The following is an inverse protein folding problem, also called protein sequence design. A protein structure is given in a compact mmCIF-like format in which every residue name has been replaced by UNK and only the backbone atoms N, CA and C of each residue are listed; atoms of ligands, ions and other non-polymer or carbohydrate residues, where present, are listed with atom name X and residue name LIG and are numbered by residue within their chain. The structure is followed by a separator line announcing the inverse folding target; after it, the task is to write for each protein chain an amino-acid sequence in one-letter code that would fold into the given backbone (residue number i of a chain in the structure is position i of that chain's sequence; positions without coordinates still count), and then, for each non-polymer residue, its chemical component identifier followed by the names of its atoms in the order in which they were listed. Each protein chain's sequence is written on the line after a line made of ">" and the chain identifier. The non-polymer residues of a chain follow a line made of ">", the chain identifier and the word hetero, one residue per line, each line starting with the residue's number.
data_IF_923126811709
#
_entry.id   IF_923126811709
#
_cell.length_a   1.000
_cell.length_b   1.000
_cell.length_c   1.000
_cell.angle_alpha   90.00
_cell.angle_beta   90.00
_cell.angle_gamma   90.00
#
_symmetry.space_group_name_H-M   'P 1'
#
loop_
_entity.id
_entity.type
_entity.pdbx_description
1 polymer ?
#
# COMPACT_ATOMS: atom_id res chain seq x y z
N UNK A 1 4.34 17.69 -7.43
CA UNK A 1 3.44 18.53 -6.44
C UNK A 1 1.92 18.11 -6.78
N UNK A 2 1.14 17.53 -7.77
CA UNK A 2 -0.29 17.15 -7.82
C UNK A 2 -0.85 16.56 -6.70
N UNK A 3 -0.38 15.32 -6.15
CA UNK A 3 -0.46 14.51 -4.72
C UNK A 3 -0.58 15.21 -3.26
N UNK A 4 0.60 15.70 -3.20
CA UNK A 4 0.89 16.50 -2.27
C UNK A 4 -0.48 17.83 -1.90
N UNK A 5 -0.37 18.37 -3.38
CA UNK A 5 -1.28 19.51 -2.98
C UNK A 5 -2.78 18.71 -2.71
N UNK A 6 -3.24 18.06 -3.64
CA UNK A 6 -4.29 16.78 -3.53
C UNK A 6 -4.43 16.89 -1.93
N UNK A 7 -3.57 15.94 -1.01
CA UNK A 7 -3.27 15.46 0.26
C UNK A 7 -3.44 16.74 1.11
N UNK A 8 -3.09 17.97 1.13
CA UNK A 8 -3.01 19.22 2.11
C UNK A 8 -4.96 19.57 1.46
N UNK A 9 -5.66 19.60 0.65
CA UNK A 9 -6.31 20.02 0.18
C UNK A 9 -7.67 18.73 1.36
N UNK A 10 -7.12 17.74 1.18
CA UNK A 10 -7.91 16.74 2.01
C UNK A 10 -7.63 16.92 3.42
N UNK A 11 -6.82 17.35 4.06
CA UNK A 11 -6.63 17.90 5.25
C UNK A 11 -5.52 17.31 5.81
N UNK A 12 -4.60 16.48 5.08
CA UNK A 12 -3.49 15.59 5.57
C UNK A 12 -2.40 16.28 6.34
N UNK A 13 -2.76 16.53 7.51
CA UNK A 13 -1.55 17.31 8.69
C UNK A 13 -0.17 16.26 8.58
N UNK A 14 0.30 15.15 7.81
CA UNK A 14 1.60 14.61 7.74
C UNK A 14 1.93 15.05 6.40
N UNK A 15 3.43 15.04 6.87
CA UNK A 15 3.89 15.26 4.81
C UNK A 15 4.09 13.98 4.18
N UNK A 16 3.47 14.50 3.09
CA UNK A 16 3.07 12.83 2.23
C UNK A 16 3.58 13.37 0.84
N UNK A 17 4.13 12.38 0.14
CA UNK A 17 4.92 12.72 -1.06
C UNK A 17 4.21 11.57 -2.09
N UNK A 18 4.68 11.62 -3.61
CA UNK A 18 4.26 10.86 -4.29
C UNK A 18 4.67 8.93 -3.91
N UNK A 19 5.26 8.82 -3.02
CA UNK A 19 5.78 7.85 -2.28
C UNK A 19 5.09 7.65 -1.57
N UNK A 20 4.35 8.32 -0.80
CA UNK A 20 3.29 7.93 0.07
C UNK A 20 2.29 7.34 -0.43
N UNK A 21 1.76 7.76 -1.70
CA UNK A 21 0.68 7.05 -2.09
C UNK A 21 1.15 6.07 -2.96
N UNK A 22 2.09 5.45 -3.37
CA UNK A 22 2.22 4.23 -3.55
C UNK A 22 2.38 3.45 -2.62
N UNK A 23 2.79 3.17 -1.12
CA UNK A 23 2.97 2.48 -0.27
C UNK A 23 1.32 2.39 0.29
N UNK A 24 0.30 3.37 0.42
CA UNK A 24 -0.53 3.33 0.86
C UNK A 24 -1.05 2.50 0.18
N UNK A 25 -1.31 2.49 -1.35
CA UNK A 25 -2.15 1.87 -2.35
C UNK A 25 -1.39 0.58 -2.37
N UNK A 26 -0.27 -0.18 -2.22
CA UNK A 26 0.11 -1.64 -2.11
C UNK A 26 -0.80 -2.22 -0.71
N UNK A 27 -0.60 -1.54 0.32
CA UNK A 27 -0.84 -1.52 1.80
C UNK A 27 -2.78 -1.98 1.25
N UNK A 28 -3.20 -1.12 0.69
CA UNK A 28 -4.73 -1.59 0.72
C UNK A 28 -5.28 -2.17 0.32
N UNK A 29 -4.83 -1.98 -1.28
CA UNK A 29 -4.75 -3.25 -1.71
C UNK A 29 -4.85 -4.42 -1.62
N UNK A 30 -3.59 -4.85 -0.81
CA UNK A 30 -3.64 -6.15 -0.06
C UNK A 30 -4.40 -6.01 1.09
N UNK A 31 -4.48 -5.54 1.63
CA UNK A 31 -5.96 -5.69 2.41
C UNK A 31 -7.49 -5.63 2.36
N UNK A 32 -7.45 -5.00 1.19
CA UNK A 32 -8.57 -5.59 0.26
C UNK A 32 -8.73 -6.73 -0.44
N UNK A 33 -7.85 -7.64 -0.01
CA UNK A 33 -7.20 -9.33 -0.21
C UNK A 33 -7.36 -9.12 -1.91
N UNK A 34 -6.16 -8.54 -2.69
CA UNK A 34 -5.92 -8.19 -3.84
C UNK A 34 -4.87 -9.65 -3.92
N UNK A 35 -4.47 -9.91 -5.20
CA UNK A 35 -3.66 -10.74 -5.36
C UNK A 35 -2.25 -10.02 -5.69
N UNK A 36 -1.28 -10.78 -5.05
CA UNK A 36 0.42 -9.92 -5.28
C UNK A 36 0.50 -9.81 -6.66
N UNK A 37 -0.44 -10.25 -7.66
CA UNK A 37 0.15 -9.95 -9.18
C UNK A 37 -0.70 -8.81 -9.73
N UNK A 38 -2.17 -8.69 -8.98
CA UNK A 38 -3.05 -7.54 -9.14
C UNK A 38 -2.50 -6.03 -8.57
N UNK A 39 -1.65 -5.83 -7.80
CA UNK A 39 -1.16 -5.11 -6.57
C UNK A 39 0.07 -4.79 -7.51
N UNK A 40 0.87 -5.67 -7.95
CA UNK A 40 2.01 -5.65 -9.01
C UNK A 40 1.80 -4.49 -10.50
N UNK A 41 0.96 -5.19 -11.19
CA UNK A 41 -0.03 -4.34 -12.38
C UNK A 41 -0.80 -3.20 -11.89
N UNK A 42 -0.98 -3.27 -10.66
CA UNK A 42 -1.92 -1.78 -10.68
C UNK A 42 -0.91 -0.43 -10.23
N UNK A 43 0.61 -1.01 -9.49
CA UNK A 43 1.50 -0.01 -8.94
C UNK A 43 2.01 0.01 -10.30
N UNK A 44 2.54 -1.23 -11.20
CA UNK A 44 3.50 -1.36 -12.09
C UNK A 44 4.83 -1.40 -11.82
N UNK A 45 4.99 -2.51 -10.45
CA UNK A 45 5.88 -3.39 -9.79
C UNK A 45 6.45 -4.64 -10.59
N UNK A 46 8.07 -4.62 -10.86
CA UNK A 46 8.69 -5.56 -11.54
C UNK A 46 8.34 -6.65 -10.69
N UNK A 47 8.45 -6.72 -9.04
CA UNK A 47 8.76 -7.65 -8.37
C UNK A 47 7.92 -7.89 -7.47
N UNK A 48 7.47 -9.46 -6.97
CA UNK A 48 6.49 -9.18 -5.69
C UNK A 48 6.74 -8.81 -4.19
N UNK A 49 8.76 -9.12 -4.49
CA UNK A 49 9.35 -8.58 -3.29
C UNK A 49 9.03 -7.00 -3.18
N UNK A 50 9.06 -5.73 -3.99
CA UNK A 50 8.69 -4.69 -3.87
C UNK A 50 7.36 -4.17 -3.37
N UNK A 51 5.97 -5.07 -3.43
CA UNK A 51 5.35 -5.36 -2.99
C UNK A 51 4.88 -5.92 -1.13
N UNK A 52 5.76 -7.31 -1.24
CA UNK A 52 5.52 -7.00 0.16
C UNK A 52 6.61 -6.33 1.00
N UNK A 53 7.18 -5.54 0.37
CA UNK A 53 8.11 -4.61 1.22
C UNK A 53 7.00 -3.82 1.54
N UNK A 54 6.18 -2.98 1.02
CA UNK A 54 5.20 -1.96 1.18
C UNK A 54 4.27 -2.48 1.68
N UNK A 55 3.49 -3.75 2.00
CA UNK A 55 2.16 -3.99 2.38
C UNK A 55 2.94 -4.91 3.81
N UNK A 56 4.21 -4.84 4.23
CA UNK A 56 4.27 -5.95 5.09
C UNK A 56 3.36 -5.84 6.33
N UNK A 57 2.93 -4.16 6.63
CA UNK A 57 2.10 -4.21 7.65
C UNK A 57 0.73 -5.67 7.31
N UNK A 58 0.30 -4.62 6.42
CA UNK A 58 -1.08 -5.36 5.99
C UNK A 58 -1.39 -7.07 5.94
N UNK A 59 -0.15 -7.45 5.27
CA UNK A 59 0.20 -8.90 5.58
C UNK A 59 0.24 -9.47 6.85
N UNK A 60 1.09 -8.83 7.43
CA UNK A 60 1.41 -9.40 9.18
C UNK A 60 -0.47 -9.07 9.49
N UNK A 61 -1.04 -8.14 9.37
CA UNK A 61 -2.75 -8.28 9.90
C UNK A 61 -3.27 -9.70 9.43
N UNK A 62 -3.14 -10.01 8.26
CA UNK A 62 -4.08 -11.46 7.55
C UNK A 62 -3.04 -12.50 7.67
N UNK A 63 -1.93 -12.42 8.44
CA UNK A 63 -0.82 -14.00 8.49
C UNK A 63 -1.72 -14.75 9.17
N UNK A 64 -1.58 -16.30 8.69
CA UNK A 64 -2.14 -17.56 9.21
C UNK A 64 -2.01 -17.40 10.44
N UNK A 65 -0.95 -16.92 11.51
CA UNK A 65 -1.24 -17.02 12.92
C UNK A 65 -1.95 -15.63 13.34
N UNK A 66 -2.18 -15.06 12.71
CA UNK A 66 -3.04 -13.60 12.75
C UNK A 66 -4.66 -14.06 12.79
N UNK A 67 -5.02 -14.93 11.84
CA UNK A 67 -6.08 -15.32 11.78
C UNK A 67 -6.61 -16.48 12.64
N UNK A 68 -5.48 -17.15 13.19
CA UNK A 68 -5.59 -18.46 14.49
C UNK A 68 -5.78 -18.39 15.53
N UNK A 69 -5.60 -16.62 16.25
CA UNK A 69 -5.58 -16.31 17.84
C UNK A 69 -6.72 -15.18 17.19
#
# INVERSE_FOLDING_TARGET
>A
MRFTAAATAAGVERRVTAHSGRVGLASELTRCGASTTDVMRAGNWKTARMVAHYAAGATAERGAVARYL
#
